data_IF_143005821487
#
_entry.id   IF_143005821487
#
_cell.length_a   1.000
_cell.length_b   1.000
_cell.length_c   1.000
_cell.angle_alpha   90.00
_cell.angle_beta   90.00
_cell.angle_gamma   90.00
#
_symmetry.space_group_name_H-M   'P 1'
#
loop_
_entity.id
_entity.type
_entity.pdbx_description
1 polymer ?
#
# COMPACT_ATOMS: atom_id res chain seq x y z
N UNK A 1 22.90 6.14 -19.41
CA UNK A 1 21.59 5.54 -19.22
C UNK A 1 20.82 6.86 -19.34
N UNK A 2 19.39 6.52 -19.65
CA UNK A 2 18.89 7.76 -19.16
C UNK A 2 18.18 7.59 -18.10
N UNK A 3 18.30 8.87 -17.17
CA UNK A 3 18.15 8.68 -15.76
C UNK A 3 16.31 8.73 -15.64
N UNK A 4 15.62 8.08 -14.62
CA UNK A 4 14.60 7.79 -14.35
C UNK A 4 13.87 7.66 -13.33
N UNK A 5 12.57 8.32 -13.35
CA UNK A 5 11.89 8.89 -11.55
C UNK A 5 10.96 7.59 -11.46
N UNK A 6 11.21 7.24 -10.10
CA UNK A 6 10.11 6.34 -9.55
C UNK A 6 9.13 7.38 -8.80
N UNK A 7 8.03 7.13 -8.84
CA UNK A 7 7.16 7.86 -8.21
C UNK A 7 6.58 7.43 -7.15
N UNK A 8 6.62 6.83 -6.00
CA UNK A 8 6.49 6.51 -5.14
C UNK A 8 5.11 6.81 -4.23
N UNK A 9 4.14 6.29 -4.05
CA UNK A 9 2.69 7.08 -3.95
C UNK A 9 1.90 6.11 -2.73
N UNK A 10 1.52 7.17 -1.70
CA UNK A 10 0.89 6.73 -0.71
C UNK A 10 -0.32 7.55 0.24
N UNK A 11 -0.59 6.95 0.90
CA UNK A 11 -1.89 7.98 1.54
C UNK A 11 -1.38 9.19 2.03
N UNK A 12 -0.37 8.81 2.85
CA UNK A 12 0.08 10.12 3.48
C UNK A 12 -0.22 9.96 5.37
N UNK A 13 0.56 10.62 6.53
CA UNK A 13 0.11 11.00 7.51
C UNK A 13 0.68 12.01 7.51
N UNK A 14 0.01 12.83 8.89
CA UNK A 14 0.30 14.27 9.60
C UNK A 14 1.74 13.78 10.09
N UNK A 15 3.05 14.43 10.24
CA UNK A 15 4.47 14.59 10.49
C UNK A 15 4.43 15.19 11.96
N UNK A 16 3.31 15.79 12.15
CA UNK A 16 3.39 16.42 13.63
C UNK A 16 1.38 17.20 13.79
N UNK A 17 1.64 17.08 15.18
CA UNK A 17 0.18 17.28 15.35
C UNK A 17 -0.69 18.32 14.91
N UNK A 18 0.02 19.60 14.74
CA UNK A 18 -0.43 20.76 13.99
C UNK A 18 -0.99 20.47 12.55
N UNK A 19 -0.38 19.48 12.03
CA UNK A 19 -0.95 18.96 10.99
C UNK A 19 -2.51 18.45 10.39
N UNK A 20 -2.48 17.63 11.88
CA UNK A 20 -3.75 16.44 11.80
C UNK A 20 -4.85 17.80 11.58
N UNK A 21 -5.49 18.90 11.71
CA UNK A 21 -6.35 19.63 11.37
C UNK A 21 -6.25 19.92 9.51
N UNK A 22 -5.70 20.33 9.28
CA UNK A 22 -5.62 19.93 7.31
C UNK A 22 -5.39 18.42 7.03
N UNK A 23 -4.81 18.03 7.23
CA UNK A 23 -5.19 16.52 6.97
C UNK A 23 -6.74 15.80 7.16
N UNK A 24 -6.85 16.52 7.82
CA UNK A 24 -8.19 15.17 8.17
C UNK A 24 -9.33 16.15 7.25
N UNK A 25 -9.44 17.77 7.10
CA UNK A 25 -9.72 18.88 6.46
C UNK A 25 -9.84 18.23 5.18
N UNK A 26 -8.64 17.50 4.23
CA UNK A 26 -8.14 17.28 3.01
C UNK A 26 -8.80 15.78 2.70
N UNK A 27 -8.61 15.00 4.20
CA UNK A 27 -9.47 13.76 3.97
C UNK A 27 -11.19 13.49 3.48
N UNK A 28 -12.32 14.94 4.19
CA UNK A 28 -13.37 15.26 4.42
C UNK A 28 -13.40 16.22 3.18
N UNK A 29 -12.75 16.05 1.69
CA UNK A 29 -12.85 16.93 0.35
C UNK A 29 -12.82 18.01 0.65
N UNK A 30 -12.30 19.18 1.70
CA UNK A 30 -12.40 20.59 2.12
C UNK A 30 -13.24 20.91 3.33
N UNK A 31 -13.92 19.43 3.52
CA UNK A 31 -15.41 20.10 4.47
C UNK A 31 -14.52 19.60 6.53
N UNK A 32 -14.30 21.15 6.60
CA UNK A 32 -13.36 21.31 7.95
C UNK A 32 -14.13 20.16 8.75
N UNK A 33 -13.31 19.70 10.08
CA UNK A 33 -14.19 18.64 11.32
C UNK A 33 -14.57 19.58 11.99
N UNK A 34 -15.86 18.95 12.23
CA UNK A 34 -16.24 19.42 14.41
C UNK A 34 -15.32 19.32 14.82
N UNK A 35 -14.98 20.32 16.07
CA UNK A 35 -14.46 19.97 17.01
C UNK A 35 -14.54 18.77 17.79
N UNK A 36 -15.26 18.03 17.72
CA UNK A 36 -15.64 16.75 18.97
C UNK A 36 -15.12 15.35 17.65
N UNK A 37 -14.90 15.57 15.98
CA UNK A 37 -14.64 14.87 15.48
C UNK A 37 -12.82 15.08 15.32
N UNK A 38 -12.68 16.06 15.53
CA UNK A 38 -10.84 16.27 15.46
C UNK A 38 -10.09 15.87 16.71
N UNK A 39 -10.90 16.50 18.07
CA UNK A 39 -10.70 15.97 18.93
C UNK A 39 -10.22 14.29 19.32
N UNK A 40 -11.42 13.50 18.55
CA UNK A 40 -11.62 12.54 18.80
C UNK A 40 -10.29 11.74 17.65
N UNK A 41 -9.65 12.07 16.53
CA UNK A 41 -8.57 11.63 15.92
C UNK A 41 -7.46 12.02 16.51
N UNK A 42 -7.41 13.29 17.53
CA UNK A 42 -5.80 13.66 17.90
C UNK A 42 -5.82 12.30 19.13
N UNK A 43 -7.02 12.46 19.97
CA UNK A 43 -6.77 11.00 20.92
C UNK A 43 -6.38 10.15 20.41
N UNK A 44 -6.82 9.60 19.22
CA UNK A 44 -6.60 8.20 18.34
C UNK A 44 -5.00 8.50 18.33
N UNK A 45 -4.53 9.79 17.63
CA UNK A 45 -2.83 9.61 17.55
C UNK A 45 -2.17 9.88 18.92
N UNK A 46 -2.68 10.06 20.19
CA UNK A 46 -1.94 10.61 21.40
C UNK A 46 -1.42 8.81 22.01
N UNK A 47 -2.86 8.16 21.49
CA UNK A 47 -2.91 6.72 22.16
C UNK A 47 -1.62 5.77 21.32
N UNK A 48 -1.30 6.39 20.05
CA UNK A 48 0.02 5.62 19.66
C UNK A 48 1.04 6.41 19.42
N UNK A 49 1.29 7.51 20.27
CA UNK A 49 2.78 8.46 20.88
C UNK A 49 2.25 9.19 20.65
N UNK A 50 1.54 10.49 19.66
CA UNK A 50 1.21 11.39 18.88
C UNK A 50 1.26 11.39 17.56
N UNK A 51 2.08 11.20 16.37
CA UNK A 51 1.58 10.95 15.06
C UNK A 51 2.56 9.29 14.96
N UNK A 52 1.79 8.83 13.97
CA UNK A 52 1.85 8.13 13.33
C UNK A 52 3.42 7.75 12.51
N UNK A 53 4.10 6.26 13.17
CA UNK A 53 5.65 6.22 12.52
C UNK A 53 5.07 6.21 10.49
N UNK A 54 4.36 6.24 10.34
CA UNK A 54 4.02 5.76 8.63
C UNK A 54 4.91 6.47 8.18
N UNK A 55 5.18 7.93 8.31
CA UNK A 55 5.49 8.80 7.78
C UNK A 55 7.35 8.64 7.60
N UNK A 56 7.57 8.52 8.63
CA UNK A 56 9.03 8.04 8.71
C UNK A 56 9.61 6.34 7.81
N UNK A 57 8.44 5.75 7.97
CA UNK A 57 8.79 4.06 7.48
C UNK A 57 8.60 4.39 6.09
N UNK A 58 7.64 5.10 5.04
CA UNK A 58 7.39 5.45 4.15
C UNK A 58 8.82 6.37 3.64
N UNK A 59 9.45 7.05 4.41
CA UNK A 59 10.60 7.52 3.71
C UNK A 59 11.80 6.14 3.74
N UNK A 60 11.90 5.69 4.68
CA UNK A 60 12.83 4.47 5.05
C UNK A 60 12.59 3.57 3.79
N UNK A 61 11.21 2.98 3.09
CA UNK A 61 11.02 2.42 2.42
C UNK A 61 11.16 3.25 0.78
N UNK A 62 11.13 4.84 0.65
CA UNK A 62 11.71 5.36 -0.69
C UNK A 62 13.22 5.22 -0.88
N UNK A 63 14.10 5.68 0.11
CA UNK A 63 15.36 5.39 0.23
C UNK A 63 15.80 3.72 -0.17
N UNK A 64 15.27 2.96 0.74
CA UNK A 64 15.82 1.63 0.45
C UNK A 64 15.84 1.21 -1.05
N UNK A 65 14.09 1.34 -1.88
CA UNK A 65 14.12 0.85 -2.86
C UNK A 65 14.86 1.85 -3.89
N UNK A 66 15.41 3.10 -3.45
CA UNK A 66 16.24 4.19 -4.64
C UNK A 66 17.52 3.43 -4.53
N UNK A 67 17.90 2.97 -3.22
CA UNK A 67 19.21 1.83 -3.50
C UNK A 67 19.58 0.65 -3.84
N UNK A 68 18.59 0.12 -4.23
CA UNK A 68 18.18 -1.22 -4.50
C UNK A 68 18.32 -1.08 -5.95
N UNK A 69 17.47 -0.48 -6.72
CA UNK A 69 16.76 -0.15 -7.82
C UNK A 69 18.30 0.05 -8.62
N UNK A 70 18.83 1.37 -8.35
CA UNK A 70 21.13 1.69 -8.19
C UNK A 70 21.28 0.58 -8.37
N UNK A 71 22.06 -0.21 -7.32
CA UNK A 71 21.99 -1.71 -6.98
C UNK A 71 22.24 -2.78 -8.55
N UNK A 72 21.20 -2.46 -8.81
CA UNK A 72 20.74 -3.72 -10.03
C UNK A 72 21.83 -3.08 -10.84
N UNK A 73 22.67 -2.19 -11.34
CA UNK A 73 22.76 -1.41 -12.35
C UNK A 73 22.02 -1.62 -13.87
N UNK A 74 20.49 -1.69 -13.47
CA UNK A 74 20.19 -1.35 -15.04
C UNK A 74 19.65 -0.22 -15.23
N UNK A 75 19.77 1.00 -14.60
CA UNK A 75 19.62 2.51 -14.58
C UNK A 75 20.22 3.18 -13.77
N UNK A 76 19.65 4.54 -14.30
CA UNK A 76 19.87 5.50 -12.72
C UNK A 76 18.35 5.59 -12.58
N UNK A 77 18.15 5.59 -11.48
CA UNK A 77 17.25 5.91 -10.64
C UNK A 77 17.14 6.91 -9.67
N UNK A 78 16.03 7.65 -9.66
CA UNK A 78 15.65 8.56 -8.45
C UNK A 78 14.25 8.53 -7.84
N UNK A 79 14.02 7.97 -6.95
CA UNK A 79 13.08 8.26 -6.01
C UNK A 79 12.35 8.80 -5.38
N UNK A 80 11.15 9.09 -5.70
CA UNK A 80 10.30 10.51 -4.57
C UNK A 80 8.99 10.34 -4.22
N UNK A 81 8.69 10.46 -2.79
CA UNK A 81 7.15 10.36 -2.34
C UNK A 81 6.26 11.47 -2.64
N UNK A 82 5.61 10.99 -3.38
CA UNK A 82 3.71 12.00 -3.27
C UNK A 82 2.98 11.00 -2.96
N UNK A 83 2.32 12.41 -1.84
CA UNK A 83 1.21 11.66 -1.34
C UNK A 83 -0.06 12.11 -1.53
N UNK A 84 -1.32 11.52 -1.11
CA UNK A 84 -2.73 11.31 -1.30
C UNK A 84 -3.41 12.91 -0.76
N UNK A 85 -2.82 13.26 0.59
CA UNK A 85 -3.55 13.93 1.44
C UNK A 85 -2.67 14.57 2.33
N UNK A 86 -1.34 14.72 2.24
CA UNK A 86 -0.69 15.95 3.12
C UNK A 86 0.79 16.02 1.95
N UNK A 87 1.30 17.07 2.30
CA UNK A 87 1.98 17.52 1.61
C UNK A 87 3.49 15.94 1.47
N UNK A 88 4.81 16.03 0.93
CA UNK A 88 4.49 16.60 -0.42
C UNK A 88 2.98 16.09 -1.37
N UNK A 89 2.37 16.36 -1.96
CA UNK A 89 1.03 15.71 -3.04
C UNK A 89 1.62 15.62 -4.08
N UNK A 90 0.79 14.44 -4.16
CA UNK A 90 1.09 13.72 -5.78
C UNK A 90 1.79 14.73 -6.87
N UNK A 91 1.06 15.59 -7.32
CA UNK A 91 0.76 16.53 -8.01
C UNK A 91 1.95 17.80 -7.73
N UNK A 92 2.55 17.80 -6.55
CA UNK A 92 3.87 19.09 -6.10
C UNK A 92 4.69 17.93 -6.67
N UNK A 93 4.84 16.80 -6.19
CA UNK A 93 6.41 15.94 -6.30
C UNK A 93 6.08 15.45 -8.20
N UNK A 94 4.95 15.66 -8.60
CA UNK A 94 5.09 15.24 -9.86
C UNK A 94 5.67 16.77 -10.65
N UNK A 95 5.29 17.56 -10.40
CA UNK A 95 5.69 19.18 -10.60
C UNK A 95 7.05 19.12 -10.65
N UNK A 96 7.87 18.52 -9.49
CA UNK A 96 9.20 18.24 -8.97
C UNK A 96 10.12 17.77 -9.98
N UNK A 97 9.51 16.43 -10.56
CA UNK A 97 9.96 15.58 -11.05
C UNK A 97 10.21 15.94 -12.28
N UNK A 98 8.93 16.87 -12.89
CA UNK A 98 9.05 17.38 -14.44
C UNK A 98 10.31 18.44 -14.93
N UNK A 99 10.51 19.23 -13.74
CA UNK A 99 11.26 20.64 -13.38
C UNK A 99 13.08 19.93 -13.87
N UNK A 100 12.85 18.96 -12.73
CA UNK A 100 14.05 18.14 -13.02
C UNK A 100 14.29 17.49 -14.18
N UNK A 101 13.78 17.98 -15.34
CA UNK A 101 13.35 17.49 -17.07
C UNK A 101 13.56 15.66 -16.74
N UNK A 102 12.98 15.15 -15.66
CA UNK A 102 12.70 13.57 -16.41
C UNK A 102 11.70 13.26 -17.28
N UNK A 103 11.65 12.32 -18.88
CA UNK A 103 10.82 11.92 -19.05
C UNK A 103 10.43 10.59 -19.54
N UNK A 104 10.89 9.66 -18.11
CA UNK A 104 10.30 8.59 -18.17
C UNK A 104 10.16 8.39 -16.34
N UNK A 105 9.11 8.15 -16.25
CA UNK A 105 8.13 7.81 -14.88
C UNK A 105 7.34 6.51 -14.89
N UNK A 106 8.50 6.12 -13.62
CA UNK A 106 7.49 5.04 -12.64
C UNK A 106 6.79 5.30 -11.59
N UNK A 107 4.96 4.77 -11.67
CA UNK A 107 4.19 5.07 -10.57
C UNK A 107 3.97 3.97 -9.71
N UNK A 108 4.35 3.83 -8.67
CA UNK A 108 4.24 2.87 -7.56
C UNK A 108 3.36 2.97 -6.55
N UNK A 109 2.26 2.49 -6.24
CA UNK A 109 1.66 2.98 -4.73
C UNK A 109 1.84 1.91 -3.97
N UNK A 110 2.24 2.40 -2.46
CA UNK A 110 2.66 1.45 -1.50
C UNK A 110 1.38 0.62 -0.56
N UNK A 111 0.71 0.04 -1.77
CA UNK A 111 -0.14 -1.04 -1.62
C UNK A 111 0.17 -2.16 -2.46
N UNK A 112 0.05 -3.65 -1.82
CA UNK A 112 0.33 -4.69 -2.62
C UNK A 112 -0.66 -5.11 -3.77
N UNK A 113 -2.48 -4.81 -3.10
CA UNK A 113 -3.10 -4.95 -4.25
C UNK A 113 -3.71 -4.05 -5.48
N UNK A 114 -4.34 -4.32 -6.25
CA UNK A 114 -4.72 -3.49 -7.13
C UNK A 114 -6.21 -3.63 -6.66
N UNK A 115 -6.83 -2.15 -6.70
CA UNK A 115 -8.17 -1.74 -6.28
C UNK A 115 -8.60 -0.62 -7.20
N UNK A 116 -9.74 -0.35 -7.33
CA UNK A 116 -10.49 1.48 -7.34
C UNK A 116 -9.74 1.83 -7.12
N UNK A 117 -9.26 2.30 -5.87
CA UNK A 117 -8.67 3.07 -4.84
C UNK A 117 -7.55 3.34 -5.48
N UNK A 118 -7.01 2.32 -5.97
CA UNK A 118 -5.03 2.51 -6.23
C UNK A 118 -5.34 2.88 -8.09
N UNK A 119 -6.57 2.54 -8.32
CA UNK A 119 -6.10 3.52 -9.76
C UNK A 119 -6.64 5.20 -9.82
N UNK A 120 -7.24 5.19 -9.10
CA UNK A 120 -7.44 6.78 -8.54
C UNK A 120 -5.92 7.60 -8.68
N UNK A 121 -4.70 6.45 -7.75
CA UNK A 121 -3.78 7.70 -7.88
C UNK A 121 -2.96 7.31 -8.74
N UNK A 122 -3.43 6.33 -10.13
CA UNK A 122 -2.68 6.36 -11.33
C UNK A 122 -3.28 7.68 -12.36
N UNK A 123 -4.95 7.96 -12.38
CA UNK A 123 -5.35 8.53 -12.88
C UNK A 123 -5.01 10.24 -12.49
N UNK A 124 -4.78 10.06 -11.41
CA UNK A 124 -3.97 11.90 -11.01
C UNK A 124 -2.90 12.31 -11.55
N UNK A 125 -1.91 11.42 -11.55
CA UNK A 125 -0.30 11.41 -12.44
C UNK A 125 -0.95 11.54 -13.85
N UNK A 126 -1.53 10.65 -14.27
CA UNK A 126 -2.54 10.53 -15.73
C UNK A 126 -3.05 12.28 -16.46
N UNK A 127 -3.47 12.39 -15.33
CA UNK A 127 -4.27 13.77 -15.81
C UNK A 127 -3.34 15.17 -15.94
N UNK A 128 -2.82 14.56 -15.02
CA UNK A 128 -1.39 15.66 -14.75
C UNK A 128 -0.51 16.22 -15.93
N UNK A 129 -0.18 14.12 -16.36
CA UNK A 129 0.72 14.21 -17.46
C UNK A 129 0.19 14.45 -18.99
N UNK A 130 -1.37 15.01 -19.19
CA UNK A 130 -1.94 15.26 -20.60
C UNK A 130 -1.19 15.98 -21.22
N UNK A 131 -0.78 17.46 -20.40
CA UNK A 131 -0.32 18.42 -20.76
C UNK A 131 1.75 18.03 -21.17
N UNK A 132 1.96 17.09 -21.12
CA UNK A 132 3.63 16.51 -21.12
C UNK A 132 3.43 15.32 -22.27
N UNK A 133 3.17 15.65 -22.95
CA UNK A 133 3.00 14.32 -24.64
C UNK A 133 4.91 13.29 -24.53
N UNK A 134 5.83 14.24 -23.81
CA UNK A 134 6.88 14.03 -23.99
C UNK A 134 7.58 12.93 -22.59
N UNK A 135 6.46 13.17 -22.20
CA UNK A 135 6.62 11.91 -20.33
C UNK A 135 6.07 10.73 -21.02
N UNK A 136 6.78 9.95 -21.14
CA UNK A 136 6.47 8.34 -20.95
C UNK A 136 5.93 8.27 -19.76
N UNK A 137 4.33 7.71 -19.18
CA UNK A 137 4.53 7.03 -17.39
C UNK A 137 4.44 5.68 -17.70
N UNK A 138 4.57 5.06 -16.67
CA UNK A 138 4.71 3.29 -16.39
C UNK A 138 4.11 2.94 -15.26
N UNK A 139 2.87 2.97 -15.05
CA UNK A 139 1.35 2.56 -14.15
C UNK A 139 2.06 1.04 -13.16
N UNK A 140 2.51 1.32 -12.03
CA UNK A 140 2.60 -0.36 -11.92
C UNK A 140 1.16 -0.51 -10.40
N UNK A 141 -0.16 -1.49 -10.77
CA UNK A 141 -0.69 -1.07 -10.10
C UNK A 141 -0.82 -2.41 -8.88
N UNK A 142 0.10 -3.40 -8.85
CA UNK A 142 -0.11 -4.48 -7.84
C UNK A 142 1.54 -4.49 -8.08
N UNK A 143 1.86 -5.30 -6.35
CA UNK A 143 3.63 -5.74 -6.59
C UNK A 143 3.68 -6.77 -5.81
N UNK A 144 2.42 -7.66 -5.63
CA UNK A 144 2.27 -8.27 -4.39
C UNK A 144 2.42 -10.16 -5.01
N UNK A 145 2.88 -9.98 -6.15
CA UNK A 145 3.78 -11.00 -7.15
C UNK A 145 4.99 -10.99 -7.09
N UNK A 146 5.91 -10.01 -6.27
CA UNK A 146 6.95 -9.97 -6.21
C UNK A 146 7.66 -10.82 -5.71
N UNK A 147 8.61 -11.90 -5.96
CA UNK A 147 9.31 -12.83 -5.47
C UNK A 147 10.07 -12.19 -4.15
N UNK A 148 10.48 -11.23 -3.81
CA UNK A 148 10.56 -10.64 -2.35
C UNK A 148 9.42 -10.26 -1.24
N UNK A 149 8.17 -9.76 -2.04
CA UNK A 149 7.13 -9.93 -1.05
C UNK A 149 6.40 -11.04 -0.56
N UNK A 150 6.25 -12.00 -1.16
CA UNK A 150 5.92 -13.26 -1.16
C UNK A 150 7.05 -14.39 0.04
N UNK A 151 8.28 -14.20 -0.69
CA UNK A 151 9.06 -14.70 0.40
C UNK A 151 9.35 -13.94 1.72
N UNK A 152 9.18 -12.70 1.68
CA UNK A 152 9.24 -12.22 2.96
C UNK A 152 8.02 -12.59 4.50
N UNK A 153 6.70 -12.56 3.55
CA UNK A 153 5.31 -13.39 4.24
C UNK A 153 5.49 -15.25 4.51
N UNK A 154 6.27 -15.08 3.57
CA UNK A 154 6.29 -17.04 3.92
C UNK A 154 7.19 -16.67 4.98
N UNK A 155 8.69 -16.46 5.07
CA UNK A 155 9.42 -16.42 5.71
C UNK A 155 8.76 -16.32 7.42
N UNK A 156 8.63 -14.92 7.59
CA UNK A 156 7.76 -14.64 8.86
C UNK A 156 6.44 -16.02 9.51
N UNK A 157 5.61 -16.24 8.11
CA UNK A 157 5.02 -17.65 9.08
C UNK A 157 5.55 -18.71 8.78
N UNK A 158 7.04 -18.87 8.58
CA UNK A 158 7.84 -20.03 9.02
C UNK A 158 8.63 -20.02 9.99
N UNK A 159 9.19 -19.09 10.66
CA UNK A 159 9.55 -18.61 11.34
C UNK A 159 7.97 -18.73 12.92
N UNK A 160 7.18 -18.38 12.39
CA UNK A 160 6.08 -18.42 13.73
C UNK A 160 5.53 -19.95 13.74
N UNK A 161 6.17 -20.72 12.76
CA UNK A 161 5.70 -22.25 12.97
C UNK A 161 5.82 -22.95 14.33
N UNK A 162 5.10 -23.48 15.30
CA UNK A 162 5.77 -24.47 16.13
C UNK A 162 5.32 -26.24 15.97
N UNK A 163 6.65 -26.78 16.15
CA UNK A 163 7.06 -28.11 15.49
C UNK A 163 5.66 -28.96 16.31
N UNK A 164 5.33 -28.75 17.30
CA UNK A 164 3.78 -29.49 18.11
C UNK A 164 3.18 -29.16 18.46
N UNK A 165 2.69 -27.65 18.21
CA UNK A 165 1.13 -27.29 17.84
C UNK A 165 0.47 -27.05 16.98
N UNK A 166 -0.83 -27.34 16.77
CA UNK A 166 -1.64 -27.02 15.61
C UNK A 166 -1.57 -25.47 15.91
N UNK A 167 -1.15 -24.56 15.09
CA UNK A 167 -1.49 -23.52 14.69
C UNK A 167 -2.33 -22.89 13.49
N UNK A 168 -2.69 -21.76 13.48
CA UNK A 168 -3.84 -20.96 12.62
C UNK A 168 -3.23 -19.75 12.66
N UNK A 169 -3.18 -19.36 10.98
CA UNK A 169 -2.21 -18.32 10.50
C UNK A 169 -4.03 -17.40 10.11
N UNK A 170 -3.63 -15.63 10.69
CA UNK A 170 -5.34 -15.15 9.93
C UNK A 170 -4.26 -13.95 8.91
N UNK A 171 -4.93 -13.99 7.90
CA UNK A 171 -4.43 -13.34 6.66
C UNK A 171 -5.49 -11.90 6.72
N UNK A 172 -5.17 -11.19 6.80
CA UNK A 172 -6.36 -9.87 7.16
C UNK A 172 -5.88 -8.41 6.28
N UNK A 173 -7.19 -8.31 5.56
CA UNK A 173 -7.02 -6.75 4.81
C UNK A 173 -8.39 -5.61 5.38
N UNK A 174 -8.21 -4.73 4.88
CA UNK A 174 -9.18 -3.41 5.18
C UNK A 174 -10.28 -4.50 4.02
N UNK A 175 -11.23 -3.53 4.57
CA UNK A 175 -12.84 -4.02 3.94
C UNK A 175 -12.51 -2.88 2.82
N UNK A 176 -13.15 -3.11 1.40
CA UNK A 176 -13.73 -2.14 0.48
C UNK A 176 -15.02 -1.88 0.59
N UNK A 177 -15.68 -0.75 -0.01
CA UNK A 177 -17.60 -0.61 -0.01
C UNK A 177 -18.07 -2.00 -0.80
N UNK A 178 -19.13 -2.79 -0.18
CA UNK A 178 -19.37 -3.57 -1.26
C UNK A 178 -19.75 -3.74 -2.80
N UNK A 179 -20.19 -2.30 -3.09
CA UNK A 179 -20.39 -1.69 -4.72
C UNK A 179 -19.40 -1.78 -5.58
N UNK A 180 -18.36 -1.88 -5.06
CA UNK A 180 -16.75 -2.01 -5.41
C UNK A 180 -17.10 -3.26 -6.33
N UNK A 181 -16.88 -3.88 -5.27
CA UNK A 181 -16.92 -6.04 -5.34
C UNK A 181 -17.77 -5.94 -6.74
N UNK A 182 -18.90 -5.61 -6.03
CA UNK A 182 -19.99 -5.64 -7.06
C UNK A 182 -19.67 -5.49 -8.72
N UNK A 183 -18.68 -3.93 -9.01
CA UNK A 183 -18.18 -3.51 -10.00
C UNK A 183 -17.30 -4.33 -10.79
N UNK A 184 -16.67 -5.71 -10.17
CA UNK A 184 -15.67 -6.05 -10.57
C UNK A 184 -14.38 -5.85 -9.89
N UNK A 185 -13.77 -5.29 -8.68
CA UNK A 185 -12.64 -4.89 -8.32
C UNK A 185 -11.92 -6.41 -8.28
N UNK A 186 -10.57 -6.35 -8.60
CA UNK A 186 -9.73 -7.38 -8.24
C UNK A 186 -9.15 -8.11 -6.78
N UNK A 187 -9.28 -6.68 -6.07
CA UNK A 187 -8.77 -6.66 -4.82
C UNK A 187 -8.56 -7.71 -3.85
N UNK A 188 -10.09 -8.45 -3.69
CA UNK A 188 -10.54 -9.42 -2.77
C UNK A 188 -9.98 -11.08 -3.35
N UNK A 189 -10.07 -11.22 -4.71
CA UNK A 189 -9.46 -12.02 -5.19
C UNK A 189 -7.75 -11.57 -5.39
N UNK A 190 -6.85 -11.03 -5.91
CA UNK A 190 -5.82 -10.56 -5.57
C UNK A 190 -5.04 -10.87 -4.02
N UNK A 191 -6.07 -10.50 -3.17
CA UNK A 191 -5.54 -11.32 -1.83
C UNK A 191 -5.35 -12.58 -1.65
N UNK A 192 -6.83 -13.03 -1.99
CA UNK A 192 -6.47 -14.61 -2.09
C UNK A 192 -5.26 -15.60 -2.53
N UNK A 193 -5.48 -15.03 -3.60
CA UNK A 193 -3.80 -15.65 -4.68
C UNK A 193 -2.90 -15.05 -4.15
N UNK A 194 -2.34 -13.78 -3.35
CA UNK A 194 -1.42 -13.56 -2.59
C UNK A 194 -0.93 -14.51 -1.31
N UNK A 195 -2.32 -14.85 -0.81
CA UNK A 195 -2.02 -15.78 0.36
C UNK A 195 -1.99 -17.13 0.10
N UNK A 196 -2.49 -17.96 -1.26
CA UNK A 196 -2.65 -18.82 -1.28
C UNK A 196 -0.90 -19.05 -1.89
N UNK A 197 0.01 -17.74 -2.73
CA UNK A 197 1.02 -18.01 -3.29
C UNK A 197 1.90 -17.90 -2.04
N UNK A 198 1.71 -16.97 -1.24
CA UNK A 198 2.37 -17.12 0.56
C UNK A 198 2.18 -18.55 1.17
N UNK A 199 1.24 -18.58 1.02
CA UNK A 199 1.19 -20.66 2.03
C UNK A 199 1.86 -21.40 1.28
N UNK A 200 1.79 -22.00 -0.10
CA UNK A 200 2.36 -22.71 -1.07
C UNK A 200 4.12 -22.41 -1.11
N UNK A 201 4.71 -21.40 -0.40
CA UNK A 201 6.06 -21.33 -0.15
C UNK A 201 6.28 -21.81 0.88
N UNK A 202 5.33 -21.97 1.96
CA UNK A 202 5.78 -22.40 3.48
C UNK A 202 5.86 -23.90 3.48
N UNK A 203 7.44 -24.01 3.93
CA UNK A 203 7.86 -25.26 3.86
C UNK A 203 6.56 -26.40 5.32
N UNK A 204 6.59 -27.94 4.51
CA UNK A 204 5.64 -28.36 6.08
C UNK A 204 3.68 -28.42 5.18
N UNK A 205 3.10 -29.35 6.26
CA UNK A 205 1.72 -29.13 6.02
C UNK A 205 1.12 -28.13 6.10
N UNK A 206 0.84 -27.07 5.81
CA UNK A 206 -0.28 -26.07 5.35
C UNK A 206 -1.36 -26.10 4.66
N UNK A 207 -2.40 -26.18 6.17
CA UNK A 207 -3.89 -26.50 4.49
C UNK A 207 -4.54 -24.83 4.38
N UNK A 208 -4.37 -24.71 3.30
CA UNK A 208 -5.23 -23.66 2.84
C UNK A 208 -7.09 -23.68 3.09
N UNK A 209 -7.21 -23.52 4.58
CA UNK A 209 -8.84 -23.59 4.18
C UNK A 209 -9.48 -22.20 3.59
N UNK A 210 -9.44 -22.22 2.37
CA UNK A 210 -11.29 -21.43 1.49
C UNK A 210 -12.72 -22.09 2.37
N UNK A 211 -13.26 -21.50 3.26
CA UNK A 211 -14.53 -21.52 3.65
C UNK A 211 -15.08 -20.52 2.27
N UNK A 212 -15.78 -21.54 1.17
CA UNK A 212 -16.65 -21.27 0.58
C UNK A 212 -18.19 -20.83 1.13
N UNK A 213 -18.12 -19.87 2.20
CA UNK A 213 -19.66 -19.64 2.86
C UNK A 213 -19.52 -18.57 2.71
N UNK A 214 -20.32 -17.86 1.96
CA UNK A 214 -20.52 -16.73 1.18
C UNK A 214 -20.53 -15.62 1.79
N UNK A 215 -20.60 -15.46 3.06
CA UNK A 215 -20.41 -14.33 4.11
C UNK A 215 -19.11 -14.12 4.60
N UNK A 216 -18.51 -13.23 4.02
CA UNK A 216 -17.00 -12.50 4.57
C UNK A 216 -17.37 -12.53 5.94
N UNK A 217 -16.72 -12.93 6.83
CA UNK A 217 -17.12 -12.98 8.30
C UNK A 217 -16.07 -11.40 8.48
N UNK A 218 -17.16 -10.25 8.52
CA UNK A 218 -17.11 -9.04 8.82
C UNK A 218 -16.84 -8.91 10.24
N UNK A 219 -15.56 -9.13 10.80
CA UNK A 219 -15.23 -9.12 12.64
C UNK A 219 -14.82 -7.77 12.04
N UNK A 220 -15.39 -6.48 12.52
CA UNK A 220 -14.93 -5.16 12.58
C UNK A 220 -14.45 -4.65 11.20
N UNK A 221 -15.14 -4.37 10.24
CA UNK A 221 -14.94 -3.76 9.01
C UNK A 221 -14.01 -4.78 8.05
N UNK A 222 -13.36 -5.50 8.82
CA UNK A 222 -11.88 -5.69 7.90
C UNK A 222 -12.80 -7.48 7.66
N UNK A 223 -11.69 -7.78 6.02
CA UNK A 223 -11.71 -9.13 5.80
C UNK A 223 -10.37 -10.34 6.41
N UNK A 224 -11.17 -11.23 6.66
CA UNK A 224 -10.11 -12.33 7.37
C UNK A 224 -9.93 -13.78 6.71
N UNK A 225 -9.29 -14.09 6.04
CA UNK A 225 -8.46 -15.27 5.53
C UNK A 225 -8.13 -16.06 6.58
N UNK A 226 -8.65 -17.52 6.73
CA UNK A 226 -8.15 -18.33 7.46
C UNK A 226 -7.01 -19.65 6.84
N UNK A 227 -5.92 -19.78 7.43
CA UNK A 227 -5.33 -20.55 7.02
C UNK A 227 -5.32 -22.06 8.33
N UNK A 228 -5.30 -22.30 7.92
CA UNK A 228 -4.65 -24.00 9.25
C UNK A 228 -3.42 -24.84 8.64
N UNK A 229 -2.56 -24.83 9.88
CA UNK A 229 -1.21 -25.49 10.15
C UNK A 229 -1.93 -27.00 10.31
N UNK A 230 -1.82 -28.21 10.31
CA UNK A 230 -1.76 -29.45 10.67
C UNK A 230 -0.68 -29.90 10.82
N UNK A 231 -0.26 -30.09 12.71
CA UNK A 231 0.81 -30.81 12.91
C UNK A 231 1.09 -32.53 12.43
N UNK A 232 2.00 -32.66 11.79
CA UNK A 232 2.07 -34.44 11.16
C UNK A 232 2.15 -35.17 12.59
#
# INVERSE_FOLDING_TARGET
MEKQAVLLMSYGTPNRTEEIWDYYTHIRHGKEPSQALYDELVGRYEEIGGVSPLAHITEAQRAAIEEKLNESGTGEYQVFNGLRHIHPFIEETLTEILNQGFTSIHGLVLAPHRSTFIDQYHERVEAKLQTHPEVTYHPHYHFWQATGFLTFWSDQIQAALHPTRKQKFLFTAHSLPERLLANGDPYVDEIKEAAQAIVNQVEGTVDFANRRSGKLCAVNKNFCLRVGCKAA
#
